data_IF_293106983826
#
_entry.id   IF_293106983826
#
_cell.length_a   1.000
_cell.length_b   1.000
_cell.length_c   1.000
_cell.angle_alpha   90.00
_cell.angle_beta   90.00
_cell.angle_gamma   90.00
#
_symmetry.space_group_name_H-M   'P 1'
#
loop_
_entity.id
_entity.type
_entity.pdbx_description
1 polymer ?
#
# COMPACT_ATOMS: atom_id res chain seq x y z
N UNK A 1 -47.39 -6.95 17.62
CA UNK A 1 -46.68 -5.82 17.23
C UNK A 1 -45.76 -7.00 16.75
N UNK A 2 -45.28 -6.79 16.00
CA UNK A 2 -43.45 -7.87 15.89
C UNK A 2 -42.78 -6.97 14.73
N UNK A 3 -41.60 -6.74 16.30
CA UNK A 3 -40.36 -5.78 15.50
C UNK A 3 -39.37 -6.66 14.94
N UNK A 4 -39.16 -6.40 13.64
CA UNK A 4 -38.02 -7.12 13.33
C UNK A 4 -36.68 -5.96 13.19
N UNK A 5 -35.38 -6.90 13.90
CA UNK A 5 -34.39 -6.30 13.76
C UNK A 5 -33.25 -6.17 12.07
N UNK A 6 -32.78 -5.57 11.39
CA UNK A 6 -31.73 -5.43 10.35
C UNK A 6 -30.64 -4.95 10.92
N UNK A 7 -30.02 -6.24 11.08
CA UNK A 7 -28.10 -5.55 11.11
C UNK A 7 -27.34 -5.32 9.74
N UNK A 8 -26.85 -4.11 9.80
CA UNK A 8 -26.39 -3.99 8.29
C UNK A 8 -24.88 -4.00 8.66
N UNK A 9 -24.17 -4.66 8.36
CA UNK A 9 -22.59 -4.82 8.11
C UNK A 9 -22.08 -3.96 7.35
N UNK A 10 -21.17 -2.81 7.21
CA UNK A 10 -20.42 -2.33 6.16
C UNK A 10 -19.03 -3.09 5.95
N UNK A 11 -19.16 -4.06 5.14
CA UNK A 11 -17.74 -4.53 4.74
C UNK A 11 -17.05 -3.50 4.40
N UNK A 12 -15.78 -3.13 4.75
CA UNK A 12 -14.93 -2.38 4.83
C UNK A 12 -14.52 -2.64 3.19
N UNK A 13 -14.91 -2.04 2.23
CA UNK A 13 -14.11 -2.93 0.65
C UNK A 13 -12.70 -1.75 0.58
N UNK A 14 -11.90 -2.67 0.66
CA UNK A 14 -10.52 -1.96 0.49
C UNK A 14 -10.59 -0.95 -0.89
N UNK A 15 -10.78 0.30 -0.70
CA UNK A 15 -11.13 1.26 -1.84
C UNK A 15 -9.62 2.13 -1.63
N UNK A 16 -9.12 1.69 -1.22
CA UNK A 16 -7.92 2.35 -1.32
C UNK A 16 -6.45 1.92 -1.40
N UNK A 17 -6.68 1.49 -2.40
CA UNK A 17 -5.25 1.03 -3.32
C UNK A 17 -3.83 1.76 -2.67
N UNK A 18 -3.02 0.57 -2.48
CA UNK A 18 -1.56 1.32 -1.84
C UNK A 18 -0.55 2.23 -3.28
N UNK A 19 -0.27 3.49 -2.59
CA UNK A 19 -0.10 3.90 -3.59
C UNK A 19 1.54 4.57 -3.30
N UNK A 20 2.53 4.93 -4.34
CA UNK A 20 3.42 5.63 -4.49
C UNK A 20 3.93 6.58 -4.21
N UNK A 21 4.85 7.37 -3.41
CA UNK A 21 4.81 8.93 -2.99
C UNK A 21 5.52 9.11 -4.69
N UNK A 22 5.77 8.63 -5.28
CA UNK A 22 6.66 9.29 -6.60
C UNK A 22 6.21 8.32 -8.03
N UNK A 23 5.81 9.18 -9.12
CA UNK A 23 5.87 8.64 -10.47
C UNK A 23 6.74 7.81 -11.11
N UNK A 24 8.07 7.90 -10.52
CA UNK A 24 9.41 7.59 -11.32
C UNK A 24 10.14 7.38 -9.90
N UNK A 25 10.91 6.10 -9.72
CA UNK A 25 11.95 5.70 -8.67
C UNK A 25 13.00 5.51 -9.77
N UNK A 26 14.24 6.33 -10.22
CA UNK A 26 15.63 6.05 -10.98
C UNK A 26 16.35 5.98 -9.89
N UNK A 27 17.28 5.18 -10.61
CA UNK A 27 18.83 5.90 -9.66
C UNK A 27 19.82 4.52 -10.47
N UNK A 28 21.04 4.84 -10.51
CA UNK A 28 22.11 4.46 -11.26
C UNK A 28 23.16 3.67 -10.28
N UNK A 29 23.60 2.57 -10.23
CA UNK A 29 24.73 1.72 -9.50
C UNK A 29 25.81 1.40 -10.60
N UNK A 30 27.10 1.16 -10.05
CA UNK A 30 28.25 0.88 -10.45
C UNK A 30 28.07 -0.58 -11.44
N UNK A 31 29.04 -0.59 -12.01
CA UNK A 31 28.98 -1.64 -12.69
C UNK A 31 30.03 -2.89 -11.81
N UNK A 32 30.54 -2.36 -11.40
CA UNK A 32 31.44 -2.94 -10.54
C UNK A 32 31.14 -3.20 -8.99
N UNK A 33 29.82 -2.69 -8.71
CA UNK A 33 28.58 -3.15 -7.41
C UNK A 33 29.00 -4.73 -7.62
N UNK A 34 29.00 -4.88 -5.99
CA UNK A 34 29.21 -6.14 -5.31
C UNK A 34 27.78 -7.06 -5.87
N UNK A 35 28.01 -8.16 -4.95
CA UNK A 35 26.62 -9.01 -5.70
C UNK A 35 25.81 -9.14 -4.22
N UNK A 36 24.79 -8.89 -4.29
CA UNK A 36 23.58 -8.40 -3.09
C UNK A 36 23.60 -7.33 -2.99
N UNK A 37 24.07 -5.88 -3.51
CA UNK A 37 24.29 -4.75 -3.16
C UNK A 37 22.42 -4.49 -3.33
N UNK A 38 21.82 -3.77 -2.82
CA UNK A 38 20.81 -2.92 -2.46
C UNK A 38 20.66 -1.87 -3.45
N UNK A 39 20.14 -1.46 -4.46
CA UNK A 39 20.29 -0.91 -5.72
C UNK A 39 19.02 0.30 -5.18
N UNK A 40 17.53 -0.16 -4.54
CA UNK A 40 17.04 0.28 -5.04
C UNK A 40 15.56 0.04 -3.88
N UNK A 41 15.38 0.99 -2.98
CA UNK A 41 13.99 0.09 -1.89
C UNK A 41 13.05 1.44 -1.96
N UNK A 42 11.98 1.19 -2.74
CA UNK A 42 10.96 1.55 -2.66
C UNK A 42 9.83 1.30 -1.60
N UNK A 43 8.96 2.37 -0.99
CA UNK A 43 7.63 2.28 0.01
C UNK A 43 7.03 2.87 -0.49
N UNK A 44 5.67 1.95 -0.60
CA UNK A 44 4.22 1.92 -0.64
C UNK A 44 3.48 2.03 0.30
N UNK A 45 2.73 3.39 0.35
CA UNK A 45 1.97 4.03 1.48
C UNK A 45 0.46 3.47 1.30
N UNK A 46 0.05 3.39 2.30
CA UNK A 46 -1.58 2.89 1.93
C UNK A 46 -2.40 3.79 2.67
N UNK A 47 -2.96 4.25 2.28
CA UNK A 47 -4.51 5.75 2.11
C UNK A 47 -5.01 5.61 3.36
N UNK A 48 -4.41 5.07 4.66
CA UNK A 48 -4.90 4.89 6.10
C UNK A 48 -5.22 3.19 6.40
N UNK A 49 -4.45 2.31 7.08
CA UNK A 49 -4.57 1.68 8.06
C UNK A 49 -3.81 2.01 9.51
N UNK A 50 -3.58 3.29 10.11
CA UNK A 50 -3.11 3.21 11.83
C UNK A 50 -4.29 4.13 12.15
N UNK A 51 -5.19 3.69 12.61
CA UNK A 51 -5.98 4.06 13.72
C UNK A 51 -6.27 2.26 14.36
#
# INVERSE_FOLDING_TARGET
>A
MLTKFVRIGIADKNDSPPYFDRFLYETEIDENADLQSTVLTVNAKDHNECE
#
